data_IF_611784440971
#
_entry.id   IF_611784440971
#
_cell.length_a   1.000
_cell.length_b   1.000
_cell.length_c   1.000
_cell.angle_alpha   90.00
_cell.angle_beta   90.00
_cell.angle_gamma   90.00
#
_symmetry.space_group_name_H-M   'P 1'
#
loop_
_entity.id
_entity.type
_entity.pdbx_description
1 polymer ?
#
# COMPACT_ATOMS: atom_id res chain seq x y z
N UNK A 1 -16.33 -48.24 -24.82
CA UNK A 1 -17.19 -47.05 -23.84
C UNK A 1 -16.80 -46.65 -23.03
N UNK A 2 -15.40 -45.78 -22.38
CA UNK A 2 -15.22 -45.70 -21.26
C UNK A 2 -15.39 -44.36 -20.75
N UNK A 3 -16.68 -44.07 -20.11
CA UNK A 3 -17.07 -42.63 -19.30
C UNK A 3 -15.48 -42.24 -18.35
N UNK A 4 -15.43 -41.05 -18.98
CA UNK A 4 -14.32 -40.09 -18.61
C UNK A 4 -15.10 -39.65 -17.19
N UNK A 5 -15.00 -40.37 -15.74
CA UNK A 5 -15.47 -39.84 -14.95
C UNK A 5 -14.32 -38.66 -14.22
N UNK A 6 -15.10 -37.41 -14.16
CA UNK A 6 -14.86 -36.84 -12.70
C UNK A 6 -13.10 -36.33 -12.42
N UNK A 7 -12.90 -35.10 -13.32
CA UNK A 7 -11.97 -34.05 -12.48
C UNK A 7 -12.91 -32.83 -12.65
N UNK A 8 -13.45 -32.70 -11.22
CA UNK A 8 -14.09 -31.94 -10.66
C UNK A 8 -13.70 -31.78 -8.99
N UNK A 9 -12.30 -31.35 -9.06
CA UNK A 9 -11.71 -30.80 -7.53
C UNK A 9 -11.89 -30.01 -7.69
N UNK A 10 -13.14 -29.16 -7.04
CA UNK A 10 -13.63 -27.19 -7.16
C UNK A 10 -13.10 -27.17 -5.95
N UNK A 11 -12.39 -26.39 -4.94
CA UNK A 11 -12.52 -26.17 -4.07
C UNK A 11 -13.80 -25.42 -3.46
N UNK A 12 -14.86 -25.59 -3.23
CA UNK A 12 -15.88 -25.08 -3.00
C UNK A 12 -15.30 -24.10 -1.80
N UNK A 13 -15.47 -22.63 -2.72
CA UNK A 13 -15.64 -21.55 -1.74
C UNK A 13 -16.48 -21.08 -1.93
N UNK A 14 -17.24 -20.66 -0.56
CA UNK A 14 -18.71 -20.26 -0.41
C UNK A 14 -19.08 -19.17 -0.79
N UNK A 15 -17.89 -18.23 -1.36
CA UNK A 15 -18.45 -16.88 -1.84
C UNK A 15 -19.18 -16.86 -3.47
N UNK A 16 -20.33 -17.25 -3.54
CA UNK A 16 -21.05 -17.22 -5.04
C UNK A 16 -20.14 -15.78 -6.05
N UNK A 17 -20.17 -16.03 -7.17
CA UNK A 17 -19.43 -15.33 -7.78
C UNK A 17 -19.92 -13.68 -8.07
N UNK A 18 -18.70 -13.27 -7.83
CA UNK A 18 -18.96 -11.75 -6.94
C UNK A 18 -19.39 -10.43 -8.53
N UNK A 19 -20.94 -10.16 -8.15
CA UNK A 19 -21.15 -9.59 -9.05
C UNK A 19 -20.60 -8.05 -9.49
N UNK A 20 -20.86 -7.43 -10.53
CA UNK A 20 -19.86 -6.62 -11.13
C UNK A 20 -20.30 -5.32 -10.15
N UNK A 21 -21.32 -5.34 -9.18
CA UNK A 21 -21.77 -4.29 -8.29
C UNK A 21 -20.75 -4.00 -7.25
N UNK A 22 -19.95 -5.63 -6.97
CA UNK A 22 -19.08 -5.52 -6.08
C UNK A 22 -17.68 -5.43 -5.85
N UNK A 23 -17.56 -5.32 -7.64
CA UNK A 23 -16.02 -5.10 -8.06
C UNK A 23 -16.21 -3.88 -8.19
N UNK A 24 -17.29 -3.20 -8.11
CA UNK A 24 -16.99 -1.80 -8.46
C UNK A 24 -16.93 -0.97 -7.30
N UNK A 25 -18.02 -1.51 -6.13
CA UNK A 25 -17.89 -0.76 -4.59
C UNK A 25 -16.12 -1.21 -4.24
N UNK A 26 -15.61 -2.81 -4.77
CA UNK A 26 -14.12 -2.47 -4.26
C UNK A 26 -13.05 -1.59 -4.63
N UNK A 27 -13.28 -1.41 -6.35
CA UNK A 27 -12.69 -0.47 -6.77
C UNK A 27 -12.83 0.99 -6.41
N UNK A 28 -14.20 1.41 -5.57
CA UNK A 28 -14.15 2.63 -5.00
C UNK A 28 -13.80 2.36 -3.68
N UNK A 29 -13.45 1.93 -2.72
CA UNK A 29 -12.84 1.78 -1.72
C UNK A 29 -11.25 1.61 -1.60
N UNK A 30 -10.68 1.18 -2.86
CA UNK A 30 -9.66 0.75 -3.11
C UNK A 30 -9.55 2.33 -3.24
N UNK A 31 -9.82 3.05 -4.59
CA UNK A 31 -9.83 4.25 -4.37
C UNK A 31 -9.84 5.57 -3.05
N UNK A 32 -10.71 5.10 -2.40
CA UNK A 32 -10.86 6.12 -0.80
C UNK A 32 -9.27 5.70 -0.13
N UNK A 33 -8.96 4.69 -0.41
CA UNK A 33 -7.66 4.11 0.53
C UNK A 33 -6.51 5.09 -0.30
N UNK A 34 -5.89 5.11 -1.57
CA UNK A 34 -5.29 5.62 -2.10
C UNK A 34 -5.06 7.05 -2.01
N UNK A 35 -6.89 7.94 -2.11
CA UNK A 35 -6.79 9.22 -1.63
C UNK A 35 -6.22 9.42 0.05
N UNK A 36 -6.44 8.72 1.19
CA UNK A 36 -6.20 9.43 2.04
C UNK A 36 -4.93 9.61 1.95
N UNK A 37 -3.61 8.90 1.16
CA UNK A 37 -2.29 9.57 1.35
C UNK A 37 -1.94 10.50 0.70
N UNK A 38 -2.62 11.71 0.39
CA UNK A 38 -2.34 13.11 -0.58
C UNK A 38 -2.97 14.09 0.52
N UNK A 39 -4.13 13.35 1.68
CA UNK A 39 -4.07 13.98 3.01
C UNK A 39 -2.89 14.12 3.83
N UNK A 40 -2.84 12.65 4.00
CA UNK A 40 -1.22 12.87 4.85
C UNK A 40 0.15 13.29 3.95
N UNK A 41 0.40 13.47 2.61
CA UNK A 41 1.62 14.31 2.20
C UNK A 41 1.38 16.02 2.43
N UNK A 42 0.13 16.17 2.20
CA UNK A 42 -0.04 17.48 2.88
C UNK A 42 0.13 18.00 4.01
N UNK A 43 0.16 17.40 4.92
CA UNK A 43 0.65 17.40 6.46
C UNK A 43 2.13 17.33 6.76
N UNK A 44 2.69 16.27 6.02
CA UNK A 44 3.96 16.09 6.27
C UNK A 44 4.12 17.17 5.58
N UNK A 45 4.30 17.73 4.28
CA UNK A 45 4.69 18.73 3.77
C UNK A 45 4.52 20.00 3.97
N UNK A 46 3.10 20.65 4.93
CA UNK A 46 3.46 21.74 5.99
C UNK A 46 4.41 21.97 7.11
N UNK A 47 4.51 20.54 7.71
CA UNK A 47 5.82 20.07 9.00
C UNK A 47 6.80 20.49 8.30
N UNK A 48 7.41 19.97 7.26
CA UNK A 48 8.31 20.26 6.88
C UNK A 48 8.80 20.98 6.15
N UNK A 49 8.27 21.74 5.81
CA UNK A 49 8.30 23.84 5.75
C UNK A 49 8.09 24.35 7.16
N UNK A 50 7.80 23.90 7.90
CA UNK A 50 7.93 24.74 8.59
C UNK A 50 8.87 24.66 9.56
N UNK A 51 9.67 23.65 9.48
CA UNK A 51 10.79 23.20 10.31
C UNK A 51 11.95 23.95 10.10
N UNK A 52 12.87 24.69 11.22
CA UNK A 52 13.91 25.05 11.13
C UNK A 52 15.27 24.46 10.60
N UNK A 53 15.85 25.08 10.38
CA UNK A 53 17.38 24.75 9.89
C UNK A 53 18.42 23.51 10.70
N UNK A 54 18.06 23.45 11.88
CA UNK A 54 18.91 23.20 13.02
C UNK A 54 18.07 21.82 13.57
N UNK A 55 16.69 21.69 13.23
CA UNK A 55 16.45 20.27 13.57
C UNK A 55 16.41 19.14 12.90
N UNK A 56 17.90 19.05 12.60
CA UNK A 56 18.30 17.85 11.60
C UNK A 56 17.39 16.42 11.99
N UNK A 57 17.23 15.94 13.08
CA UNK A 57 16.78 14.68 13.75
C UNK A 57 15.59 14.53 13.14
N UNK A 58 14.36 16.12 12.97
CA UNK A 58 12.61 15.83 12.79
C UNK A 58 12.98 15.94 11.26
N UNK A 59 13.94 16.59 10.82
CA UNK A 59 14.23 16.55 9.30
C UNK A 59 14.22 14.95 8.17
N UNK A 60 15.05 14.63 9.02
CA UNK A 60 15.39 13.05 8.67
C UNK A 60 14.30 12.05 8.40
N UNK A 61 13.58 12.30 10.44
CA UNK A 61 12.27 12.13 10.48
C UNK A 61 11.14 11.56 9.24
N UNK A 62 11.28 13.17 9.06
CA UNK A 62 9.80 13.45 7.98
C UNK A 62 10.19 13.02 6.74
N UNK A 63 11.49 12.98 6.32
CA UNK A 63 11.69 12.75 4.80
C UNK A 63 11.82 11.18 4.88
N UNK A 64 11.87 10.13 6.05
CA UNK A 64 11.92 8.97 6.58
C UNK A 64 10.09 8.56 6.10
N UNK A 65 9.34 9.32 6.45
CA UNK A 65 8.25 9.70 6.56
C UNK A 65 7.17 9.38 4.87
N UNK A 66 7.86 10.41 4.47
CA UNK A 66 7.28 10.89 3.52
C UNK A 66 7.67 9.98 1.84
N UNK A 67 8.96 9.68 2.43
CA UNK A 67 9.74 7.96 1.60
C UNK A 67 8.77 6.81 1.70
N UNK A 68 8.39 6.90 3.19
CA UNK A 68 7.45 5.63 3.08
C UNK A 68 6.25 5.90 2.96
N UNK A 69 5.70 7.00 2.85
CA UNK A 69 4.00 7.11 2.21
C UNK A 69 4.41 7.12 0.64
N UNK A 70 4.70 7.61 -0.17
CA UNK A 70 5.06 7.71 -1.21
C UNK A 70 5.15 5.62 -2.00
N UNK A 71 5.74 4.88 -1.18
CA UNK A 71 5.57 3.63 -1.50
C UNK A 71 4.58 2.79 -0.93
N UNK A 72 3.86 3.77 -0.10
CA UNK A 72 2.28 3.38 0.34
C UNK A 72 1.37 3.69 -0.94
N UNK A 73 1.56 5.10 -1.35
CA UNK A 73 0.81 5.35 -2.53
C UNK A 73 0.88 4.37 -3.96
N UNK A 74 1.77 4.29 -4.14
CA UNK A 74 2.36 3.29 -5.92
C UNK A 74 1.74 1.77 -5.67
N UNK A 75 1.68 1.40 -3.79
CA UNK A 75 0.67 0.28 -3.88
C UNK A 75 -0.17 0.23 -3.58
N UNK A 76 -0.98 1.56 -2.56
CA UNK A 76 -2.60 1.52 -3.12
C UNK A 76 -2.98 1.72 -4.46
N UNK A 77 -2.11 2.90 -5.16
CA UNK A 77 -2.66 2.99 -6.70
C UNK A 77 -2.71 1.47 -7.31
N UNK A 78 -1.61 0.61 -7.81
CA UNK A 78 -2.05 -0.45 -8.24
C UNK A 78 -3.14 -1.29 -7.61
N UNK A 79 -3.02 -1.41 -6.63
CA UNK A 79 -4.46 -2.01 -5.74
C UNK A 79 -6.18 -1.76 -6.15
N UNK A 80 -5.75 -0.34 -6.44
CA UNK A 80 -7.29 0.40 -6.94
C UNK A 80 -7.37 0.24 -8.47
N UNK A 81 -6.45 0.32 -9.20
CA UNK A 81 -5.88 -0.04 -10.51
C UNK A 81 -6.15 -1.35 -11.25
N UNK A 82 -6.05 -2.40 -10.63
CA UNK A 82 -6.11 -3.79 -10.19
C UNK A 82 -8.00 -3.90 -10.34
N UNK A 83 -8.51 -3.71 -9.25
CA UNK A 83 -9.72 -3.21 -8.76
C UNK A 83 -10.42 -2.88 -9.89
N UNK A 84 -10.09 -1.31 -10.01
CA UNK A 84 -10.69 -1.00 -11.01
C UNK A 84 -11.06 -1.67 -12.78
N UNK A 85 -9.79 -2.33 -13.51
CA UNK A 85 -9.85 -3.13 -14.50
C UNK A 85 -10.67 -4.47 -14.13
N UNK A 86 -10.63 -5.02 -12.83
CA UNK A 86 -11.38 -6.18 -12.61
C UNK A 86 -12.52 -6.07 -12.89
N UNK A 87 -13.49 -4.83 -12.94
CA UNK A 87 -15.04 -4.49 -12.82
C UNK A 87 -14.76 -4.07 -14.59
N UNK A 88 -14.14 -3.21 -15.14
CA UNK A 88 -14.51 -2.15 -16.13
C UNK A 88 -14.19 -3.12 -17.52
N UNK A 89 -13.10 -4.00 -17.75
CA UNK A 89 -13.57 -5.08 -18.63
C UNK A 89 -14.01 -6.00 -18.71
N UNK A 90 -14.77 -6.59 -17.70
CA UNK A 90 -16.22 -7.35 -17.96
C UNK A 90 -17.47 -6.21 -18.07
N UNK A 91 -17.35 -4.97 -18.16
CA UNK A 91 -18.57 -4.09 -17.90
C UNK A 91 -18.23 -3.68 -19.83
N UNK A 92 -17.30 -3.69 -20.14
CA UNK A 92 -17.19 -2.90 -21.34
C UNK A 92 -16.49 -1.56 -21.22
N UNK A 93 -16.07 -1.10 -20.03
CA UNK A 93 -15.59 -0.12 -19.77
C UNK A 93 -13.99 0.41 -20.43
N UNK A 94 -13.43 1.42 -20.55
CA UNK A 94 -12.06 1.38 -21.25
C UNK A 94 -11.26 1.03 -19.67
N UNK A 95 -10.11 0.16 -19.55
CA UNK A 95 -9.05 -0.25 -18.80
C UNK A 95 -8.38 0.75 -18.67
N UNK A 96 -7.70 1.22 -17.42
CA UNK A 96 -6.41 1.86 -17.15
C UNK A 96 -4.88 1.70 -17.17
N UNK A 97 -4.00 2.14 -18.25
CA UNK A 97 -3.15 1.49 -18.72
C UNK A 97 -2.38 1.45 -17.12
N UNK A 98 -0.91 -0.06 -17.25
CA UNK A 98 -0.13 -0.30 -16.26
C UNK A 98 0.70 0.97 -16.00
N UNK A 99 0.98 1.61 -14.88
CA UNK A 99 1.71 2.36 -14.62
C UNK A 99 3.65 1.80 -14.51
N UNK A 100 4.25 2.94 -15.36
CA UNK A 100 5.69 2.82 -15.99
C UNK A 100 6.26 2.58 -14.05
N UNK A 101 6.03 3.25 -13.35
CA UNK A 101 6.77 3.46 -12.75
C UNK A 101 6.18 2.61 -10.94
N UNK A 102 5.61 1.70 -11.28
CA UNK A 102 5.61 0.33 -10.48
C UNK A 102 6.87 -0.78 -10.70
N UNK A 103 7.60 -0.69 -10.96
CA UNK A 103 9.09 -1.25 -11.55
C UNK A 103 9.20 -1.75 -9.57
N UNK A 104 9.17 -3.22 -9.32
CA UNK A 104 9.63 -4.20 -8.40
C UNK A 104 9.87 -3.33 -6.63
N UNK A 105 8.42 -3.06 -6.03
CA UNK A 105 8.43 -3.03 -5.04
C UNK A 105 8.73 -4.24 -4.00
N UNK A 106 9.85 -5.61 -4.68
CA UNK A 106 9.32 -6.54 -4.16
C UNK A 106 10.87 -6.56 -2.85
N UNK A 107 11.63 -5.68 -3.23
CA UNK A 107 12.82 -5.79 -2.26
C UNK A 107 13.12 -5.38 -1.16
N UNK A 108 12.03 -4.88 -0.45
CA UNK A 108 12.59 -4.06 1.26
C UNK A 108 11.46 -4.66 2.11
N UNK A 109 10.58 -5.39 2.02
CA UNK A 109 10.24 -6.14 2.82
C UNK A 109 10.80 -7.01 4.33
N UNK A 110 12.14 -7.13 3.81
CA UNK A 110 12.51 -8.52 4.97
C UNK A 110 13.85 -7.09 5.73
N UNK A 111 12.86 -6.44 6.27
CA UNK A 111 13.50 -5.41 7.69
C UNK A 111 12.69 -6.28 9.04
N UNK A 112 12.89 -7.35 8.74
CA UNK A 112 12.80 -8.35 9.73
C UNK A 112 13.93 -8.88 10.61
N UNK A 113 13.89 -7.65 10.92
CA UNK A 113 15.76 -7.41 12.17
C UNK A 113 15.89 -6.08 12.63
N UNK A 114 14.78 -5.80 13.67
CA UNK A 114 14.87 -4.59 14.65
C UNK A 114 14.84 -5.08 16.16
N UNK A 115 15.23 -6.18 16.41
CA UNK A 115 15.82 -6.93 17.25
C UNK A 115 16.90 -6.60 17.98
N UNK A 116 17.85 -5.67 17.25
CA UNK A 116 19.41 -5.31 17.63
C UNK A 116 19.89 -4.06 17.52
N UNK A 117 18.71 -3.33 17.68
CA UNK A 117 19.06 -1.41 17.97
C UNK A 117 18.69 -1.22 19.54
N UNK A 118 20.23 -1.36 20.49
CA UNK A 118 20.16 -1.50 21.84
C UNK A 118 19.87 0.37 21.98
N UNK A 119 18.65 0.65 22.45
CA UNK A 119 17.98 1.39 22.86
C UNK A 119 19.09 1.29 24.36
N UNK A 120 19.98 2.20 24.39
CA UNK A 120 20.51 2.05 25.36
C UNK A 120 20.43 3.48 26.48
N UNK A 121 19.33 2.91 27.21
CA UNK A 121 18.55 3.56 28.52
C UNK A 121 19.34 4.06 29.61
N UNK A 122 20.89 4.22 28.82
CA UNK A 122 21.79 4.88 30.07
C UNK A 122 22.37 6.60 29.68
N UNK A 123 21.29 6.99 30.03
CA UNK A 123 21.56 8.80 29.51
C UNK A 123 21.49 9.37 30.88
N UNK A 124 20.52 9.07 31.83
CA UNK A 124 20.33 9.65 33.47
C UNK A 124 21.47 8.94 34.52
N UNK A 125 22.45 9.14 34.18
CA UNK A 125 23.29 9.80 35.61
C UNK A 125 24.42 10.24 35.26
N UNK A 126 23.86 11.60 35.28
CA UNK A 126 24.03 13.34 36.02
C UNK A 126 23.39 13.70 36.48
N UNK A 127 23.69 13.42 38.17
CA UNK A 127 24.05 13.79 39.56
C UNK A 127 23.47 13.03 40.34
N UNK A 128 24.72 12.47 41.53
CA UNK A 128 25.54 13.05 42.19
C UNK A 128 26.59 12.63 43.10
#
# INVERSE_FOLDING_TARGET
>A
MVDGSSFGCAPEGHFGPLTLSDLANRAEVAHTEHMQGYTASAVLHRMHMAESAEDTELRDALDLLLARLETWRARTREEWRQAYNAWAVPAGVEPLPGDPMVVDIEVFVTVDEFDDVPFGSDLYDLNS
#
